data_IF_530204538484
#
_entry.id   IF_530204538484
#
_cell.length_a   1.000
_cell.length_b   1.000
_cell.length_c   1.000
_cell.angle_alpha   90.00
_cell.angle_beta   90.00
_cell.angle_gamma   90.00
#
_symmetry.space_group_name_H-M   'P 1'
#
loop_
_entity.id
_entity.type
_entity.pdbx_description
1 polymer ?
#
# COMPACT_ATOMS: atom_id res chain seq x y z
N UNK A 1 -23.26 4.60 -4.79
CA UNK A 1 -21.34 5.13 -5.16
C UNK A 1 -21.19 6.37 -4.64
N UNK A 2 -20.24 6.46 -4.33
CA UNK A 2 -19.90 8.14 -4.74
C UNK A 2 -19.03 8.13 -5.56
N UNK A 3 -19.78 8.96 -6.27
CA UNK A 3 -18.50 9.67 -7.89
C UNK A 3 -18.58 11.08 -7.41
N UNK A 4 -16.66 11.91 -7.80
CA UNK A 4 -16.43 12.80 -7.56
C UNK A 4 -15.65 12.89 -9.05
N UNK A 5 -16.31 13.54 -10.14
CA UNK A 5 -15.65 14.27 -10.93
C UNK A 5 -15.28 15.88 -11.03
N UNK A 6 -14.43 16.37 -12.04
CA UNK A 6 -13.70 17.66 -11.59
C UNK A 6 -12.77 17.44 -11.05
N UNK A 7 -11.89 18.63 -11.06
CA UNK A 7 -11.00 18.97 -10.16
C UNK A 7 -10.57 18.94 -8.96
N UNK A 8 -10.15 18.57 -8.53
CA UNK A 8 -10.17 17.94 -6.71
C UNK A 8 -9.23 19.25 -6.03
N UNK A 9 -10.21 19.71 -4.59
CA UNK A 9 -9.86 20.87 -3.92
C UNK A 9 -8.26 20.27 -3.31
N UNK A 10 -7.38 21.22 -2.96
CA UNK A 10 -6.18 20.86 -2.09
C UNK A 10 -5.86 19.93 -1.63
N UNK A 11 -6.82 19.82 -0.55
CA UNK A 11 -7.09 18.75 0.30
C UNK A 11 -7.95 18.05 0.30
N UNK A 12 -8.21 16.53 0.10
CA UNK A 12 -9.40 15.90 -0.21
C UNK A 12 -9.20 15.04 0.69
N UNK A 13 -10.32 14.68 1.42
CA UNK A 13 -10.20 13.16 2.23
C UNK A 13 -11.86 12.65 2.02
N UNK A 14 -11.59 11.29 1.71
CA UNK A 14 -13.17 10.99 1.50
C UNK A 14 -13.03 9.41 2.34
N UNK A 15 -13.70 9.07 2.95
CA UNK A 15 -13.86 7.78 3.48
C UNK A 15 -15.59 7.72 3.77
N UNK A 16 -15.82 6.76 3.75
CA UNK A 16 -17.37 6.44 3.82
C UNK A 16 -18.13 6.61 5.30
N UNK A 17 -17.09 6.43 6.49
CA UNK A 17 -17.46 6.21 8.20
C UNK A 17 -16.71 7.43 8.43
N UNK A 18 -15.68 7.60 8.87
CA UNK A 18 -15.15 9.17 9.19
C UNK A 18 -13.80 9.73 8.20
N UNK A 19 -14.24 10.66 7.78
CA UNK A 19 -12.65 11.14 7.58
C UNK A 19 -11.58 11.62 8.05
N UNK A 20 -11.70 11.82 9.33
CA UNK A 20 -10.34 12.26 10.05
C UNK A 20 -10.96 11.93 11.72
N UNK A 21 -10.54 11.17 12.59
CA UNK A 21 -10.63 10.69 13.38
C UNK A 21 -9.56 10.52 15.08
N UNK A 22 -9.60 10.81 16.07
CA UNK A 22 -8.95 11.52 16.75
C UNK A 22 -8.93 11.35 18.44
N UNK A 23 -8.00 10.10 19.46
CA UNK A 23 -8.33 10.15 20.49
C UNK A 23 -9.10 8.99 20.14
N UNK A 24 -9.50 8.02 19.40
CA UNK A 24 -11.05 7.49 19.18
C UNK A 24 -10.74 5.71 18.74
N UNK A 25 -11.79 4.89 19.42
CA UNK A 25 -11.74 4.07 19.25
C UNK A 25 -12.59 3.24 17.81
N UNK A 26 -12.64 2.80 16.80
CA UNK A 26 -13.85 2.15 15.27
C UNK A 26 -13.72 1.28 15.89
N UNK A 27 -15.15 -0.04 16.03
CA UNK A 27 -14.82 -1.54 15.95
C UNK A 27 -16.59 -1.87 15.76
N UNK A 28 -16.22 -3.13 15.18
CA UNK A 28 -17.21 -3.55 14.82
C UNK A 28 -18.09 -2.92 13.15
N UNK A 29 -17.06 -2.23 12.22
CA UNK A 29 -17.58 -1.19 11.58
C UNK A 29 -17.63 -1.91 10.23
N UNK A 30 -18.63 -2.17 9.18
CA UNK A 30 -18.40 -2.68 7.90
C UNK A 30 -18.59 -2.08 6.47
N UNK A 31 -17.90 -1.36 5.91
CA UNK A 31 -18.43 -0.69 4.85
C UNK A 31 -18.52 -1.98 3.46
N UNK A 32 -19.75 -1.44 2.83
CA UNK A 32 -20.14 -2.17 1.60
C UNK A 32 -20.29 -1.50 0.39
N UNK A 33 -20.32 0.27 0.72
CA UNK A 33 -20.06 1.47 -0.56
C UNK A 33 -18.79 1.64 -1.39
N UNK A 34 -18.97 1.75 -2.62
CA UNK A 34 -18.36 1.65 -3.66
C UNK A 34 -18.00 3.57 -3.49
N UNK A 35 -15.96 3.27 -4.01
CA UNK A 35 -15.92 4.71 -4.10
C UNK A 35 -15.13 4.92 -4.79
N UNK A 36 -15.64 5.72 -5.78
CA UNK A 36 -14.47 6.16 -7.18
C UNK A 36 -14.82 7.35 -6.89
N UNK A 37 -13.44 7.77 -7.06
CA UNK A 37 -12.95 9.00 -7.22
C UNK A 37 -12.03 9.49 -8.56
N UNK A 38 -12.81 9.87 -9.59
CA UNK A 38 -12.25 10.28 -10.97
C UNK A 38 -11.73 11.45 -10.64
N UNK A 39 -11.64 12.48 -10.29
CA UNK A 39 -11.42 13.85 -10.18
C UNK A 39 -9.65 13.62 -10.47
N UNK A 40 -9.49 14.29 -11.38
CA UNK A 40 -8.26 14.76 -12.15
C UNK A 40 -7.62 15.51 -10.59
N UNK A 41 -6.34 14.92 -9.90
CA UNK A 41 -5.69 15.90 -8.96
C UNK A 41 -4.49 16.71 -9.06
N UNK A 42 -4.30 17.37 -9.22
CA UNK A 42 -3.06 18.67 -9.87
C UNK A 42 -2.10 18.06 -8.73
N UNK A 43 -0.52 18.14 -9.08
CA UNK A 43 0.47 17.78 -8.52
C UNK A 43 0.32 19.00 -7.38
N UNK A 44 0.95 18.30 -5.82
CA UNK A 44 1.47 19.01 -4.51
C UNK A 44 0.03 19.04 -4.11
N UNK A 45 -1.04 18.63 -4.25
CA UNK A 45 -2.08 18.15 -3.36
C UNK A 45 -1.87 16.65 -2.54
N UNK A 46 -3.03 16.89 -1.15
CA UNK A 46 -2.69 15.85 -0.18
C UNK A 46 -4.25 15.28 -0.48
N UNK A 47 -4.43 14.06 -1.08
CA UNK A 47 -5.51 13.19 -1.25
C UNK A 47 -5.53 11.86 -0.70
N UNK A 48 -6.60 11.61 0.61
CA UNK A 48 -6.74 10.73 1.07
C UNK A 48 -8.12 9.68 0.86
N UNK A 49 -8.25 8.56 -0.04
CA UNK A 49 -8.98 7.88 0.18
C UNK A 49 -9.34 6.47 0.60
N UNK A 50 -10.10 6.36 1.25
CA UNK A 50 -10.24 5.19 1.98
C UNK A 50 -11.40 4.18 1.85
N UNK A 51 -11.58 2.74 1.86
CA UNK A 51 -12.83 2.41 1.92
C UNK A 51 -13.62 2.08 3.21
N UNK A 52 -13.17 3.29 4.34
CA UNK A 52 -13.64 3.02 5.63
C UNK A 52 -13.25 4.63 6.44
N UNK A 53 -11.81 4.54 6.57
CA UNK A 53 -11.97 5.93 7.27
C UNK A 53 -10.32 6.62 6.94
N UNK A 54 -10.74 8.36 6.77
CA UNK A 54 -9.38 8.76 5.86
C UNK A 54 -8.21 8.77 6.47
N UNK A 55 -7.95 9.80 8.09
CA UNK A 55 -7.12 9.83 8.48
C UNK A 55 -7.41 9.59 9.70
N UNK A 56 -6.31 8.98 10.41
CA UNK A 56 -6.20 8.43 12.27
C UNK A 56 -4.77 9.59 13.39
N UNK A 57 -5.61 9.96 14.22
CA UNK A 57 -4.36 10.68 15.37
C UNK A 57 -4.75 9.60 16.13
N UNK A 58 -4.05 8.95 17.10
CA UNK A 58 -4.15 8.39 18.30
C UNK A 58 -5.65 7.84 18.49
N UNK A 59 -5.61 6.57 17.24
CA UNK A 59 -6.97 6.10 16.85
C UNK A 59 -6.76 4.63 16.64
N UNK A 60 -7.74 3.73 17.60
CA UNK A 60 -7.80 2.32 17.07
C UNK A 60 -8.42 2.20 16.40
N UNK A 61 -8.52 1.37 15.40
CA UNK A 61 -9.38 0.87 14.21
C UNK A 61 -9.45 -0.90 14.24
N UNK A 62 -10.78 -1.49 14.95
CA UNK A 62 -10.75 -2.79 15.39
C UNK A 62 -10.34 -2.64 16.98
N UNK A 63 -10.65 -4.44 17.21
CA UNK A 63 -11.01 -4.36 18.93
C UNK A 63 -9.31 -5.40 19.04
N UNK A 64 -9.85 -5.98 19.81
CA UNK A 64 -8.66 -7.31 20.32
C UNK A 64 -9.60 -8.92 20.46
N UNK A 65 -10.58 -8.62 19.02
CA UNK A 65 -10.82 -9.57 18.62
C UNK A 65 -11.22 -9.81 17.13
N UNK A 66 -11.69 -10.63 16.31
CA UNK A 66 -12.26 -10.82 14.77
C UNK A 66 -13.17 -9.85 14.90
N UNK A 67 -14.48 -10.45 16.17
CA UNK A 67 -15.92 -10.36 16.36
C UNK A 67 -16.06 -8.08 16.34
N UNK A 68 -14.48 -7.68 16.50
CA UNK A 68 -14.62 -6.33 16.71
C UNK A 68 -13.94 -5.69 15.81
N UNK A 69 -12.90 -6.39 14.50
CA UNK A 69 -12.30 -5.57 12.98
C UNK A 69 -13.63 -5.25 12.83
N UNK A 70 -13.09 -4.18 11.67
CA UNK A 70 -13.71 -3.53 10.92
C UNK A 70 -13.39 -4.05 9.65
N UNK A 71 -14.07 -3.93 8.88
CA UNK A 71 -13.90 -4.41 7.41
C UNK A 71 -14.44 -3.33 6.00
N UNK A 72 -13.82 -3.66 5.05
CA UNK A 72 -14.34 -2.89 3.79
C UNK A 72 -14.67 -3.87 2.77
N UNK A 73 -15.99 -3.82 1.91
CA UNK A 73 -15.99 -4.75 0.96
C UNK A 73 -16.64 -3.83 -0.08
N UNK A 74 -16.69 -2.60 -0.08
CA UNK A 74 -16.97 -1.75 -1.19
C UNK A 74 -15.14 -1.48 -1.86
N UNK A 75 -15.27 -1.80 -3.53
CA UNK A 75 -14.25 -0.77 -4.22
C UNK A 75 -13.19 0.53 -4.04
N UNK A 76 -12.02 0.66 -4.09
CA UNK A 76 -12.04 1.87 -4.00
C UNK A 76 -10.96 2.45 -5.38
N UNK A 77 -11.32 3.35 -6.05
CA UNK A 77 -11.19 3.49 -7.23
C UNK A 77 -10.55 4.83 -7.14
N UNK A 78 -9.42 5.70 -7.46
CA UNK A 78 -8.77 7.08 -7.79
C UNK A 78 -8.36 7.82 -9.02
N UNK A 79 -8.76 8.75 -9.40
CA UNK A 79 -8.47 8.98 -10.93
C UNK A 79 -6.84 9.53 -11.31
N UNK A 80 -6.56 10.02 -12.04
CA UNK A 80 -5.30 10.40 -12.62
C UNK A 80 -4.66 11.51 -11.86
N UNK A 81 -3.35 11.47 -11.30
CA UNK A 81 -2.97 12.94 -11.03
C UNK A 81 -2.55 13.39 -12.06
N UNK A 82 -2.96 14.31 -13.00
CA UNK A 82 -2.39 15.18 -14.05
C UNK A 82 -1.15 15.70 -13.68
N UNK A 83 -0.74 16.16 -12.87
CA UNK A 83 0.90 16.47 -12.93
C UNK A 83 2.08 15.70 -12.20
N UNK A 84 3.38 15.56 -13.15
CA UNK A 84 4.32 14.52 -12.96
C UNK A 84 5.78 15.22 -12.16
N UNK A 85 5.16 16.76 -12.31
CA UNK A 85 6.96 16.92 -11.82
C UNK A 85 7.53 17.07 -10.69
N UNK A 86 6.27 16.50 -9.12
CA UNK A 86 7.04 16.27 -8.00
C UNK A 86 5.98 14.78 -7.65
N UNK A 87 5.86 13.83 -8.65
CA UNK A 87 5.87 12.70 -8.61
C UNK A 87 4.61 11.84 -7.56
N UNK A 88 3.74 12.79 -7.80
CA UNK A 88 2.45 12.27 -7.07
C UNK A 88 2.19 11.66 -5.40
N UNK A 89 3.27 12.40 -4.31
CA UNK A 89 3.15 11.51 -3.22
C UNK A 89 2.08 11.81 -2.53
N UNK A 90 1.02 13.01 -3.16
CA UNK A 90 -0.44 13.40 -2.57
C UNK A 90 -1.15 12.76 -2.15
N UNK A 91 -1.35 11.44 -3.06
CA UNK A 91 -2.49 10.53 -2.97
C UNK A 91 -1.72 9.47 -2.23
N UNK A 92 -3.37 8.83 -1.62
CA UNK A 92 -3.33 8.05 -0.46
C UNK A 92 -4.49 6.95 -0.45
N UNK A 93 -4.28 5.91 -0.89
CA UNK A 93 -5.50 5.20 -1.26
C UNK A 93 -5.24 3.63 -0.45
N UNK A 94 -6.41 3.23 0.12
CA UNK A 94 -6.57 2.36 1.38
C UNK A 94 -7.85 1.37 1.01
N UNK A 95 -7.81 0.02 1.41
CA UNK A 95 -8.91 -0.48 1.85
C UNK A 95 -9.75 -0.28 3.28
N UNK A 96 -8.73 0.00 4.18
CA UNK A 96 -9.28 0.24 5.66
C UNK A 96 -8.85 1.98 6.04
N UNK A 97 -7.25 2.01 6.40
CA UNK A 97 -7.63 3.63 6.56
C UNK A 97 -6.20 3.98 5.89
N UNK A 98 -6.22 5.36 5.19
CA UNK A 98 -5.37 6.04 4.25
C UNK A 98 -4.62 6.50 4.80
N UNK A 99 -4.63 7.11 6.01
CA UNK A 99 -2.86 7.57 6.70
C UNK A 99 -3.40 7.71 8.02
N UNK A 100 -2.48 6.80 8.64
CA UNK A 100 -1.60 7.29 9.81
C UNK A 100 -0.98 8.45 10.32
N UNK A 101 -1.28 9.45 10.85
CA UNK A 101 -0.58 10.43 11.07
C UNK A 101 0.35 10.55 11.84
N UNK A 102 1.75 11.25 11.88
CA UNK A 102 2.63 11.71 12.55
C UNK A 102 2.16 12.43 14.01
N UNK A 103 1.44 11.75 14.90
CA UNK A 103 0.82 11.61 16.45
C UNK A 103 0.98 10.83 17.07
N UNK A 104 1.72 9.97 18.06
CA UNK A 104 1.16 9.17 18.79
C UNK A 104 0.13 7.86 18.55
N UNK A 105 0.56 6.68 18.25
CA UNK A 105 0.07 5.30 18.87
C UNK A 105 -1.07 5.18 17.98
N UNK A 106 -1.10 5.70 16.76
CA UNK A 106 -2.35 4.99 15.82
C UNK A 106 -2.30 2.88 15.81
N UNK A 107 -3.42 2.65 16.12
CA UNK A 107 -3.50 1.04 16.09
C UNK A 107 -4.15 0.35 15.14
N UNK A 108 -4.33 -0.71 13.97
CA UNK A 108 -5.20 -1.13 13.24
C UNK A 108 -4.96 -2.71 14.00
N UNK A 109 -6.11 -3.76 14.37
CA UNK A 109 -6.38 -5.20 14.77
C UNK A 109 -7.88 -6.00 14.06
N UNK A 110 -7.58 -6.78 14.09
CA UNK A 110 -8.28 -7.66 12.94
C UNK A 110 -9.10 -7.05 12.05
N UNK A 111 -8.58 -6.01 11.26
CA UNK A 111 -9.12 -5.27 10.14
C UNK A 111 -9.09 -6.27 9.00
N UNK A 112 -10.31 -6.14 7.98
CA UNK A 112 -10.42 -7.00 6.70
C UNK A 112 -10.76 -6.37 5.40
N UNK A 113 -9.81 -6.30 4.61
CA UNK A 113 -10.29 -5.57 3.10
C UNK A 113 -10.67 -6.68 2.05
N UNK A 114 -12.05 -6.85 1.76
CA UNK A 114 -12.05 -7.69 0.54
C UNK A 114 -12.32 -6.90 -0.96
N UNK A 115 -12.46 -5.41 -0.44
CA UNK A 115 -13.09 -4.51 -1.98
C UNK A 115 -11.46 -4.80 -2.85
N UNK A 116 -11.21 -3.99 -4.19
CA UNK A 116 -10.51 -4.20 -4.60
C UNK A 116 -9.83 -3.02 -4.62
N UNK A 117 -8.92 -2.54 -5.04
CA UNK A 117 -8.50 -1.16 -4.85
C UNK A 117 -7.52 -0.72 -6.23
N UNK A 118 -7.77 0.71 -7.08
CA UNK A 118 -7.17 0.58 -8.12
C UNK A 118 -7.04 2.51 -7.98
N UNK A 119 -5.40 2.33 -8.61
CA UNK A 119 -5.09 3.35 -8.11
C UNK A 119 -3.69 4.16 -8.99
N UNK A 120 -3.74 4.80 -9.89
CA UNK A 120 -2.73 4.95 -10.63
C UNK A 120 -1.57 5.74 -10.11
N UNK A 121 -1.55 6.01 -9.10
CA UNK A 121 -0.54 7.08 -8.53
C UNK A 121 -0.20 7.09 -6.68
N UNK A 122 0.72 6.99 -6.10
CA UNK A 122 0.89 7.71 -4.69
C UNK A 122 1.23 6.55 -4.28
N UNK A 123 0.76 6.62 -2.95
CA UNK A 123 1.01 4.79 -1.89
C UNK A 123 -0.07 4.74 -1.63
N UNK A 124 -0.22 3.53 -2.08
CA UNK A 124 -1.63 2.15 -1.96
C UNK A 124 -1.24 1.12 -1.16
N UNK A 125 -2.30 0.86 -0.36
CA UNK A 125 -2.22 -0.61 0.70
C UNK A 125 -3.37 -0.79 0.50
N UNK A 126 -3.45 -2.45 0.99
CA UNK A 126 -5.04 -3.03 1.17
C UNK A 126 -5.45 -2.28 2.58
N UNK A 127 -4.44 -2.59 3.43
CA UNK A 127 -5.31 -2.32 4.56
C UNK A 127 -4.61 -0.56 5.04
N UNK A 128 -3.64 -0.43 4.85
CA UNK A 128 -3.11 1.15 5.08
C UNK A 128 -2.44 2.45 4.09
N UNK A 129 -2.55 2.62 3.42
CA UNK A 129 -1.59 3.73 2.30
C UNK A 129 -0.69 4.52 3.05
N UNK A 130 -0.50 4.91 3.89
CA UNK A 130 0.84 5.32 4.28
C UNK A 130 0.74 5.11 6.30
N UNK A 131 1.97 4.69 6.34
CA UNK A 131 1.90 4.35 8.04
C UNK A 131 3.19 5.30 8.68
N UNK A 132 2.75 6.10 9.01
CA UNK A 132 3.62 7.31 9.63
C UNK A 132 4.04 7.17 11.13
N UNK A 133 3.30 6.81 12.10
CA UNK A 133 3.36 6.30 13.38
C UNK A 133 2.19 5.06 13.55
N UNK A 134 2.69 4.15 14.51
CA UNK A 134 1.59 2.95 14.93
C UNK A 134 2.10 1.96 14.57
N UNK A 135 0.94 1.20 14.91
CA UNK A 135 1.18 -0.67 14.51
C UNK A 135 -0.39 -1.47 14.08
N UNK A 136 -0.26 -2.64 13.23
CA UNK A 136 -1.17 -2.62 12.23
C UNK A 136 -0.75 -4.45 12.76
N UNK A 137 -1.76 -4.79 13.25
CA UNK A 137 -1.84 -6.24 13.55
C UNK A 137 -3.30 -7.32 13.21
N UNK A 138 -2.92 -8.17 12.90
CA UNK A 138 -3.84 -9.40 12.47
C UNK A 138 -4.58 -8.75 11.75
N UNK A 139 -4.18 -8.23 10.41
CA UNK A 139 -5.14 -7.70 9.51
C UNK A 139 -5.08 -8.15 8.10
N UNK A 140 -6.21 -8.51 7.48
CA UNK A 140 -6.13 -9.40 6.12
C UNK A 140 -6.28 -8.84 5.44
N UNK A 141 -5.81 -8.40 4.03
CA UNK A 141 -6.00 -7.88 2.73
C UNK A 141 -6.60 -8.98 1.49
N UNK A 142 -7.49 -8.92 1.08
CA UNK A 142 -8.54 -9.71 0.10
C UNK A 142 -8.44 -9.19 -1.10
N UNK A 143 -8.65 -8.15 -1.04
CA UNK A 143 -8.89 -7.63 -2.34
C UNK A 143 -7.61 -7.44 -3.43
N UNK A 144 -8.12 -7.31 -4.43
CA UNK A 144 -6.57 -7.18 -5.69
C UNK A 144 -5.96 -5.84 -5.55
N UNK A 145 -4.93 -5.48 -5.29
CA UNK A 145 -4.63 -4.26 -5.69
C UNK A 145 -3.99 -3.68 -7.19
N UNK A 146 -4.28 -2.98 -7.70
CA UNK A 146 -3.71 -2.73 -8.91
C UNK A 146 -3.63 -1.24 -9.45
N UNK A 147 -2.54 -0.96 -10.62
CA UNK A 147 -2.68 0.49 -11.34
C UNK A 147 -4.12 0.28 -11.98
N UNK A 148 -4.84 1.19 -12.51
CA UNK A 148 -5.74 0.93 -13.07
C UNK A 148 -4.94 1.92 -14.63
N UNK A 149 -5.28 1.03 -15.61
CA UNK A 149 -4.95 1.48 -17.15
C UNK A 149 -5.85 2.58 -17.43
N UNK A 150 -6.89 3.17 -16.92
CA UNK A 150 -7.64 4.12 -17.10
C UNK A 150 -6.85 5.53 -16.58
N UNK A 151 -5.89 6.36 -17.86
CA UNK A 151 -5.70 7.18 -17.32
C UNK A 151 -3.96 7.00 -17.26
N UNK A 152 -3.40 6.66 -17.39
CA UNK A 152 -2.06 6.28 -17.64
C UNK A 152 -1.46 6.85 -18.68
N UNK A 153 -0.51 7.47 -18.61
CA UNK A 153 -0.03 8.92 -19.37
C UNK A 153 0.11 8.08 -20.73
N UNK A 154 -0.99 8.12 -21.89
CA UNK A 154 -0.65 8.01 -23.28
C UNK A 154 0.23 9.34 -23.81
N UNK A 155 1.40 8.46 -23.99
CA UNK A 155 2.42 9.57 -24.70
C UNK A 155 3.49 10.12 -23.69
N UNK A 156 3.35 9.94 -22.60
CA UNK A 156 4.25 10.57 -21.27
C UNK A 156 5.15 9.52 -20.50
N UNK A 157 5.04 8.58 -20.84
CA UNK A 157 6.12 7.34 -20.36
C UNK A 157 7.37 7.77 -19.95
N UNK A 158 8.36 8.36 -20.52
CA UNK A 158 9.53 8.83 -20.42
C UNK A 158 10.15 9.79 -19.85
N UNK A 159 8.80 10.52 -18.79
CA UNK A 159 9.19 11.84 -17.90
C UNK A 159 8.79 11.20 -16.44
N UNK A 160 7.91 10.27 -15.90
CA UNK A 160 7.33 10.23 -15.00
C UNK A 160 8.43 9.81 -13.90
N UNK A 161 9.08 10.42 -12.77
CA UNK A 161 9.86 10.33 -11.72
C UNK A 161 8.97 9.12 -11.27
N UNK A 162 9.78 7.53 -11.05
CA UNK A 162 8.85 6.38 -10.61
C UNK A 162 9.10 6.18 -9.09
N UNK A 163 9.44 7.45 -8.60
CA UNK A 163 10.15 7.51 -6.60
C UNK A 163 9.05 7.18 -6.28
N UNK A 164 8.17 7.62 -6.17
CA UNK A 164 6.84 7.88 -5.60
C UNK A 164 6.04 6.82 -4.93
N UNK A 165 5.34 6.28 -6.31
CA UNK A 165 4.64 4.63 -6.29
C UNK A 165 5.14 4.19 -5.35
N UNK A 166 4.09 3.71 -4.39
CA UNK A 166 4.28 2.28 -3.45
C UNK A 166 3.11 1.88 -3.13
N UNK A 167 3.25 0.68 -3.49
CA UNK A 167 2.08 -0.37 -3.33
C UNK A 167 2.50 -1.28 -2.65
N UNK A 168 1.46 -1.89 -1.58
CA UNK A 168 1.61 -3.17 -0.73
C UNK A 168 0.53 -3.66 -0.29
N UNK A 169 0.35 -5.18 -0.63
CA UNK A 169 -0.60 -5.92 0.02
C UNK A 169 -1.51 -5.41 1.56
N UNK A 170 -0.59 -5.03 2.10
CA UNK A 170 -1.14 -4.90 3.70
C UNK A 170 -1.14 -2.90 3.69
N UNK A 171 0.21 -2.79 3.58
CA UNK A 171 0.64 -1.47 3.76
C UNK A 171 1.59 -0.99 2.04
N UNK A 172 0.96 0.47 1.89
CA UNK A 172 1.62 1.24 1.10
C UNK A 172 3.12 2.07 1.02
N UNK A 173 3.22 2.22 2.53
CA UNK A 173 4.74 3.15 2.50
C UNK A 173 4.57 3.49 3.62
N UNK A 174 6.17 3.59 4.14
CA UNK A 174 6.18 4.03 5.45
C UNK A 174 6.26 5.59 5.45
N UNK A 175 6.93 6.66 6.71
CA UNK A 175 7.82 7.62 6.22
C UNK A 175 8.88 7.85 6.05
N UNK A 176 9.94 7.95 4.98
CA UNK A 176 11.34 7.83 4.70
C UNK A 176 12.18 8.51 5.77
N UNK A 177 11.67 8.76 6.51
CA UNK A 177 13.00 9.65 7.32
C UNK A 177 13.71 8.91 8.43
N UNK A 178 13.25 7.60 9.04
CA UNK A 178 14.31 7.05 9.82
C UNK A 178 13.46 5.47 10.31
N UNK A 179 14.71 4.69 10.42
CA UNK A 179 14.44 3.40 10.80
C UNK A 179 13.78 3.60 12.28
N UNK A 180 12.02 3.31 12.76
CA UNK A 180 11.68 3.14 13.88
C UNK A 180 11.18 1.72 14.09
N UNK A 181 12.07 1.32 14.92
CA UNK A 181 12.20 -0.39 15.40
C UNK A 181 10.70 -0.13 16.12
N UNK A 182 10.51 0.63 16.96
CA UNK A 182 9.35 0.78 17.70
C UNK A 182 7.95 0.45 17.12
N UNK A 183 7.55 0.71 15.84
CA UNK A 183 6.18 0.46 15.33
C UNK A 183 6.60 -0.94 14.66
N UNK A 184 4.90 -1.38 14.14
CA UNK A 184 5.37 -3.13 13.46
C UNK A 184 4.05 -3.12 12.86
N UNK A 185 4.75 -4.34 11.92
CA UNK A 185 3.34 -4.76 11.17
C UNK A 185 3.41 -6.25 11.36
N UNK A 186 2.53 -6.79 12.14
CA UNK A 186 2.83 -7.86 12.69
C UNK A 186 1.28 -8.99 12.08
N UNK A 187 1.58 -10.48 12.14
CA UNK A 187 0.69 -11.47 11.71
C UNK A 187 -0.73 -11.22 10.58
N UNK A 188 0.18 -9.99 9.72
CA UNK A 188 -1.01 -9.92 8.74
C UNK A 188 -0.89 -10.99 7.62
N UNK A 189 -2.20 -10.91 6.76
CA UNK A 189 -1.84 -11.93 5.98
C UNK A 189 -2.31 -11.19 4.75
N UNK A 190 -1.60 -10.81 3.39
CA UNK A 190 -2.37 -10.55 1.91
C UNK A 190 -2.59 -11.81 1.01
N UNK A 191 -3.78 -12.05 0.88
CA UNK A 191 -4.33 -12.81 -0.09
C UNK A 191 -4.41 -12.43 -1.43
N UNK A 192 -4.79 -10.81 -1.47
CA UNK A 192 -5.00 -10.54 -2.73
C UNK A 192 -3.83 -10.41 -3.45
N UNK A 193 -4.14 -10.14 -5.30
CA UNK A 193 -2.69 -10.34 -5.93
C UNK A 193 -2.51 -8.39 -5.84
N UNK A 194 -1.10 -8.14 -5.97
CA UNK A 194 -0.47 -6.46 -6.13
C UNK A 194 0.06 -6.85 -7.25
N UNK A 195 -1.10 -5.69 -8.19
CA UNK A 195 -0.08 -5.55 -9.48
C UNK A 195 -0.30 -4.41 -10.15
N UNK A 196 0.94 -3.31 -10.49
CA UNK A 196 1.82 -2.81 -10.87
C UNK A 196 2.58 -2.45 -12.05
N UNK A 197 2.09 -1.60 -13.06
CA UNK A 197 2.97 -1.09 -14.03
C UNK A 197 3.19 -0.19 -13.63
N UNK A 198 4.75 0.35 -14.09
CA UNK A 198 5.42 1.62 -13.86
C UNK A 198 5.10 1.99 -11.79
N UNK A 199 5.41 0.83 -11.09
CA UNK A 199 5.81 0.94 -9.48
C UNK A 199 7.36 0.67 -8.95
N UNK A 200 7.54 1.58 -8.34
CA UNK A 200 9.26 0.97 -8.30
C UNK A 200 9.36 0.63 -6.95
N UNK A 201 8.23 0.80 -5.97
CA UNK A 201 8.20 -0.05 -4.84
C UNK A 201 6.83 -0.84 -4.37
N UNK A 202 7.09 -2.05 -5.07
CA UNK A 202 5.54 -2.78 -5.03
C UNK A 202 6.13 -3.95 -4.11
N UNK A 203 5.59 -4.25 -2.99
CA UNK A 203 5.60 -5.95 -2.14
C UNK A 203 4.64 -6.33 -1.48
N UNK A 204 4.60 -7.55 -1.25
CA UNK A 204 3.26 -8.08 -1.52
C UNK A 204 3.02 -7.71 0.41
N UNK A 205 3.52 -7.80 1.28
CA UNK A 205 3.22 -6.92 2.61
C UNK A 205 3.44 -5.26 2.82
N UNK A 206 4.17 -4.95 2.39
CA UNK A 206 4.95 -3.21 2.10
C UNK A 206 4.86 -2.97 0.67
N UNK A 207 5.08 -1.88 0.58
CA UNK A 207 5.46 -1.37 -0.71
C UNK A 207 7.17 -0.64 -0.10
N UNK A 208 7.02 0.51 0.77
CA UNK A 208 8.42 1.15 1.24
C UNK A 208 8.25 0.55 2.84
N UNK A 209 9.20 -0.27 3.52
CA UNK A 209 9.34 0.03 4.99
C UNK A 209 10.40 0.73 5.38
N UNK A 210 10.22 0.96 6.75
CA UNK A 210 11.39 1.71 8.06
C UNK A 210 11.12 1.26 8.72
N UNK A 211 9.91 0.09 9.18
CA UNK A 211 9.37 -0.43 10.37
C UNK A 211 9.71 -2.10 10.62
N UNK A 212 9.22 -2.50 11.97
CA UNK A 212 9.53 -3.95 11.69
C UNK A 212 8.67 -4.82 11.02
N UNK A 213 8.26 -5.86 10.66
CA UNK A 213 7.45 -7.11 9.65
C UNK A 213 7.54 -8.19 10.42
N UNK A 214 7.08 -8.79 11.08
CA UNK A 214 6.85 -9.90 11.91
C UNK A 214 5.62 -11.04 11.75
N UNK A 215 6.23 -12.27 11.58
CA UNK A 215 4.96 -12.98 11.39
C UNK A 215 3.78 -12.93 9.91
N UNK A 216 4.19 -12.19 8.99
CA UNK A 216 3.00 -11.68 7.91
C UNK A 216 3.36 -12.71 6.93
N UNK A 217 2.10 -12.96 6.38
CA UNK A 217 2.04 -14.28 5.23
C UNK A 217 1.44 -13.07 3.60
N UNK A 218 2.15 -14.05 2.39
CA UNK A 218 2.14 -13.25 1.38
C UNK A 218 1.29 -14.55 0.90
N UNK A 219 0.21 -14.33 0.53
CA UNK A 219 -0.63 -15.74 -0.49
C UNK A 219 -0.52 -15.07 -1.84
N UNK A 220 -0.86 -13.89 -1.99
CA UNK A 220 -1.32 -13.28 -3.85
C UNK A 220 0.27 -12.96 -4.43
N UNK A 221 -0.07 -12.90 -5.57
CA UNK A 221 0.98 -12.67 -6.59
C UNK A 221 1.02 -10.79 -6.71
N UNK A 222 2.93 -10.55 -7.02
CA UNK A 222 3.55 -9.60 -6.79
C UNK A 222 3.83 -8.96 -7.97
N UNK A 223 3.43 -8.21 -8.84
CA UNK A 223 3.44 -8.43 -10.18
C UNK A 223 3.99 -6.80 -10.70
N UNK A 224 5.33 -6.20 -10.64
CA UNK A 224 5.70 -5.43 -10.95
C UNK A 224 6.73 -4.81 -12.18
N UNK A 225 7.25 -3.95 -12.48
CA UNK A 225 7.99 -3.89 -14.00
C UNK A 225 9.34 -3.80 -13.05
N UNK A 226 10.27 -4.75 -14.30
CA UNK A 226 11.77 -4.34 -13.95
C UNK A 226 12.49 -3.73 -14.59
N UNK A 227 13.52 -2.92 -13.70
CA UNK A 227 13.91 -1.80 -14.32
C UNK A 227 15.28 -1.77 -12.95
N UNK A 228 16.07 -0.96 -13.99
CA UNK A 228 17.37 -0.67 -13.34
C UNK A 228 17.48 0.89 -13.75
N UNK A 229 17.73 1.68 -12.56
CA UNK A 229 18.29 3.00 -12.48
C UNK A 229 19.48 3.27 -13.64
N UNK A 230 19.70 4.33 -14.09
CA UNK A 230 20.73 4.82 -15.38
C UNK A 230 21.78 4.78 -14.84
N UNK A 231 21.83 4.59 -13.38
CA UNK A 231 23.31 4.43 -13.26
C UNK A 231 23.96 3.23 -12.57
N UNK A 232 22.78 2.05 -13.12
CA UNK A 232 22.68 0.79 -12.41
C UNK A 232 22.87 0.13 -11.25
N UNK A 233 23.06 0.92 -9.99
CA UNK A 233 23.28 0.25 -8.85
C UNK A 233 21.43 0.38 -7.90
N UNK A 234 20.40 1.24 -8.46
CA UNK A 234 19.48 0.61 -8.23
C UNK A 234 17.92 -0.29 -8.75
N UNK A 235 18.17 -1.67 -8.37
CA UNK A 235 17.03 -2.14 -9.41
C UNK A 235 15.33 -2.14 -8.23
N UNK A 236 14.69 -1.79 -9.39
CA UNK A 236 13.54 -1.49 -9.13
C UNK A 236 12.59 -2.91 -9.62
N UNK A 237 11.74 -3.49 -8.37
CA UNK A 237 10.89 -4.74 -8.88
C UNK A 237 10.00 -4.97 -7.62
N UNK A 238 9.23 -5.91 -7.97
CA UNK A 238 8.31 -6.57 -6.86
C UNK A 238 9.28 -7.67 -5.91
N UNK A 239 8.89 -7.13 -4.59
CA UNK A 239 9.07 -8.33 -3.62
C UNK A 239 7.70 -9.06 -2.77
N UNK A 240 8.14 -9.89 -2.69
CA UNK A 240 6.95 -10.45 -2.16
C UNK A 240 6.70 -10.29 -0.53
N UNK A 241 7.44 -9.78 -0.09
CA UNK A 241 7.47 -8.89 1.29
C UNK A 241 7.59 -7.50 1.37
N UNK A 242 8.41 -6.95 0.58
CA UNK A 242 9.03 -5.10 0.52
C UNK A 242 9.20 -5.05 -0.25
N UNK A 243 8.83 -3.78 -1.11
CA UNK A 243 9.39 -3.46 -2.74
C UNK A 243 10.65 -2.96 -2.23
N UNK A 244 10.60 -2.25 -1.61
CA UNK A 244 11.76 -1.08 -1.08
C UNK A 244 11.96 -1.02 0.07
N UNK A 245 13.21 -1.18 1.04
CA UNK A 245 13.94 -1.14 2.03
C UNK A 245 14.21 0.49 2.54
N UNK A 246 13.89 1.35 3.13
CA UNK A 246 14.56 3.11 2.62
C UNK A 246 15.96 2.88 3.62
N UNK A 247 16.56 2.13 4.27
CA UNK A 247 17.57 1.86 5.29
C UNK A 247 18.88 1.43 4.53
N UNK A 248 19.66 2.34 4.83
CA UNK A 248 21.38 1.40 3.73
C UNK A 248 21.98 1.23 4.66
N UNK A 249 21.65 0.96 6.03
CA UNK A 249 22.12 0.25 7.03
C UNK A 249 21.35 -0.44 7.85
N UNK A 250 20.18 -0.62 7.69
CA UNK A 250 19.51 -1.43 8.75
C UNK A 250 19.89 -2.86 8.40
N UNK A 251 20.41 -3.87 9.07
CA UNK A 251 21.09 -5.39 9.41
C UNK A 251 18.78 -5.83 9.05
N UNK A 252 18.30 -5.90 8.53
CA UNK A 252 16.94 -6.66 8.85
C UNK A 252 16.42 -7.58 9.38
N UNK A 253 17.44 -7.75 10.63
CA UNK A 253 17.06 -8.35 11.85
C UNK A 253 15.24 -7.97 12.09
N UNK A 254 14.17 -7.35 11.70
CA UNK A 254 13.33 -6.22 11.42
C UNK A 254 12.21 -7.48 10.89
N UNK A 255 12.49 -8.38 10.11
CA UNK A 255 11.69 -9.56 9.23
C UNK A 255 12.11 -10.60 10.21
N UNK A 256 10.89 -11.00 10.65
CA UNK A 256 10.51 -12.30 11.36
C UNK A 256 10.21 -13.38 11.08
N UNK A 257 9.93 -14.56 11.22
CA UNK A 257 8.79 -15.73 10.48
C UNK A 257 7.85 -15.60 9.67
N UNK A 258 8.13 -14.27 7.89
CA UNK A 258 7.20 -14.16 6.98
C UNK A 258 7.09 -15.23 6.97
N UNK A 259 6.34 -15.58 5.74
CA UNK A 259 6.03 -16.64 4.86
C UNK A 259 5.67 -16.38 3.12
N UNK A 260 6.17 -16.64 2.53
CA UNK A 260 5.55 -16.57 1.55
C UNK A 260 4.71 -17.52 0.59
N UNK A 261 3.83 -17.73 0.21
CA UNK A 261 3.14 -18.89 -0.34
C UNK A 261 2.11 -18.66 -1.86
N UNK A 262 3.08 -17.11 -2.42
CA UNK A 262 2.31 -16.39 -3.52
C UNK A 262 3.38 -16.70 -4.78
N UNK A 263 3.13 -15.87 -5.52
CA UNK A 263 4.07 -15.96 -7.07
C UNK A 263 4.63 -14.55 -6.95
N UNK A 264 5.86 -14.59 -7.63
CA UNK A 264 6.72 -12.84 -7.84
C UNK A 264 7.04 -12.85 -9.48
N UNK A 265 6.95 -11.83 -9.87
CA UNK A 265 6.89 -11.67 -11.70
C UNK A 265 7.35 -10.52 -11.91
N UNK A 266 7.30 -9.84 -13.00
CA UNK A 266 7.23 -9.07 -14.01
C UNK A 266 5.57 -8.97 -14.53
N UNK A 267 5.28 -7.62 -14.52
CA UNK A 267 3.97 -7.23 -14.35
C UNK A 267 3.48 -7.90 -16.04
N UNK A 268 4.47 -7.35 -17.00
CA UNK A 268 4.37 -7.43 -18.65
C UNK A 268 4.15 -8.55 -19.36
N UNK A 269 4.75 -9.83 -18.25
CA UNK A 269 4.70 -10.96 -18.79
C UNK A 269 3.09 -11.67 -17.61
N UNK A 270 3.25 -11.43 -16.87
CA UNK A 270 2.31 -12.18 -15.78
C UNK A 270 0.97 -11.56 -15.74
N UNK A 271 0.60 -10.50 -16.07
CA UNK A 271 -0.54 -9.79 -15.63
C UNK A 271 -1.92 -10.45 -16.05
N UNK A 272 -1.93 -11.06 -17.32
CA UNK A 272 -3.31 -11.75 -17.83
C UNK A 272 -3.37 -13.19 -16.88
N UNK A 273 -2.40 -13.92 -16.76
CA UNK A 273 -2.27 -14.80 -15.35
C UNK A 273 -1.05 -14.83 -14.21
N UNK A 274 -1.60 -13.99 -13.28
CA UNK A 274 -0.90 -13.87 -12.42
C UNK A 274 -0.28 -15.38 -11.44
N UNK A 275 -0.92 -16.42 -11.61
CA UNK A 275 -0.72 -17.32 -11.38
C UNK A 275 0.81 -18.45 -12.19
N UNK A 276 0.89 -17.90 -13.29
CA UNK A 276 1.77 -18.53 -14.27
C UNK A 276 3.12 -17.86 -13.99
N UNK A 277 3.31 -16.52 -12.77
CA UNK A 277 4.33 -15.98 -12.36
C UNK A 277 5.41 -17.18 -11.60
N UNK A 278 6.76 -17.21 -11.59
CA UNK A 278 7.44 -17.97 -10.59
C UNK A 278 7.33 -17.86 -9.34
N UNK A 279 7.30 -18.91 -8.18
CA UNK A 279 6.73 -18.92 -6.89
C UNK A 279 7.52 -18.34 -6.14
N UNK A 280 7.50 -17.40 -4.85
CA UNK A 280 8.35 -16.77 -4.43
C UNK A 280 9.22 -17.36 -3.73
N UNK A 281 10.11 -16.97 -3.96
CA UNK A 281 11.42 -17.57 -2.97
C UNK A 281 11.91 -16.44 -1.93
N UNK A 282 13.08 -16.93 -0.78
CA UNK A 282 13.56 -15.89 -0.09
C UNK A 282 14.67 -14.93 -0.72
N UNK A 283 14.97 -15.12 -1.85
CA UNK A 283 15.39 -14.41 -2.66
C UNK A 283 15.11 -13.31 -3.13
N UNK A 284 13.99 -13.93 -3.87
CA UNK A 284 12.31 -12.72 -4.08
C UNK A 284 11.94 -12.05 -2.83
N UNK A 285 12.05 -12.00 -1.88
CA UNK A 285 11.39 -11.33 -0.76
C UNK A 285 11.89 -10.05 -0.31
N UNK A 286 12.59 -9.55 -1.27
CA UNK A 286 12.89 -8.06 -1.46
C UNK A 286 13.12 -7.79 -2.75
N UNK A 287 12.75 -6.42 -3.56
CA UNK A 287 13.74 -6.09 -4.55
C UNK A 287 14.69 -5.83 -4.76
N UNK A 288 15.53 -5.63 -3.77
CA UNK A 288 17.19 -4.97 -3.59
C UNK A 288 17.72 -5.93 -3.01
N UNK A 289 18.55 -6.26 -3.92
CA UNK A 289 19.43 -7.57 -3.57
C UNK A 289 20.42 -7.80 -2.76
N UNK A 290 20.89 -7.01 -1.92
CA UNK A 290 21.95 -6.43 -0.67
C UNK A 290 21.16 -6.85 0.62
N UNK A 291 19.78 -7.15 0.60
CA UNK A 291 19.74 -7.44 1.84
C UNK A 291 19.11 -8.75 2.69
N UNK A 292 19.80 -8.70 3.35
CA UNK A 292 19.81 -10.60 4.00
C UNK A 292 18.37 -10.83 4.29
N UNK A 293 17.63 -11.24 4.48
CA UNK A 293 16.42 -11.87 5.21
C UNK A 293 16.81 -13.18 5.96
N UNK A 294 16.66 -13.14 7.42
CA UNK A 294 16.15 -14.35 7.91
C UNK A 294 15.09 -14.48 8.13
N UNK A 295 14.88 -15.81 7.46
CA UNK A 295 13.04 -16.12 7.81
C UNK A 295 12.85 -17.13 9.05
#
# INVERSE_FOLDING_TARGET
IWIMSGTAPKYTVIAPLVCFAKNSVIEGCTNYYNIDFTADNKSGEFNALSGLVGTIVNTTIGGESKAQGCSNRGFVRTGRISNTANGGTGMQTAGICAFMAKAEGGKLNYCTNYGNISCPSGRTGGIVATLMYGNIYNCDNRGTIEDDKVGQHEGKEASVTYNYKRMGGIVGGTDDLKTKPEYTVESCTNYGNVMTHLSVRTGGIIGHSNIQIIGCVNKGAVLGDVFTEGNGTNRHGPGWLCGYSGASTATWTNCKACVCGGYVGDYSKYKDDPTSAPEATNENAFCHANQNFDP
#
